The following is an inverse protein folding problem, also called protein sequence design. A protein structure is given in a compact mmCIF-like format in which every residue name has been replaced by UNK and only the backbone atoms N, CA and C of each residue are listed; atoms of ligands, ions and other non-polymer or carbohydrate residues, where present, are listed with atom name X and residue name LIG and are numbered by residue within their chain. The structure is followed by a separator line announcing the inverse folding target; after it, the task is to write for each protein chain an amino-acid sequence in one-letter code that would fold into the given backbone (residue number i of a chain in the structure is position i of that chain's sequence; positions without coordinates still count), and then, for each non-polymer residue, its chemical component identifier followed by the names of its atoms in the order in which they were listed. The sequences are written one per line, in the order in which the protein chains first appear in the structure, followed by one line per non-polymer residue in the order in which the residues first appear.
data_IF_076254698605
#
_entry.id   IF_076254698605
#
_cell.length_a   1.000
_cell.length_b   1.000
_cell.length_c   1.000
_cell.angle_alpha   90.00
_cell.angle_beta   90.00
_cell.angle_gamma   90.00
#
_symmetry.space_group_name_H-M   'P 1'
#
loop_
_entity.id
_entity.type
_entity.pdbx_description
1 polymer ?
#
# COMPACT_ATOMS: atom_id res chain seq x y z
N UNK A 1 25.51 -15.95 5.52
CA UNK A 1 25.44 -14.73 5.81
C UNK A 1 24.08 -14.35 5.25
N UNK A 2 22.83 -14.18 5.98
CA UNK A 2 21.06 -13.62 5.20
C UNK A 2 21.27 -12.75 5.49
N UNK A 3 20.59 -12.40 3.91
CA UNK A 3 20.07 -10.39 3.33
C UNK A 3 18.91 -10.59 3.22
N UNK A 4 17.93 -9.53 4.14
CA UNK A 4 17.07 -9.11 3.68
C UNK A 4 17.10 -7.93 3.08
N UNK A 5 16.25 -7.73 1.58
CA UNK A 5 16.45 -6.88 0.81
C UNK A 5 14.50 -6.35 0.76
N UNK A 6 14.50 -5.07 0.64
CA UNK A 6 13.15 -4.34 0.83
C UNK A 6 13.53 -3.14 -0.54
N UNK A 7 12.80 -4.11 -1.98
CA UNK A 7 13.01 -2.74 -3.30
C UNK A 7 12.29 -2.04 -3.03
N UNK A 8 11.38 -2.25 -3.93
CA UNK A 8 10.17 -1.06 -3.93
C UNK A 8 8.75 -1.77 -3.68
N UNK A 9 7.85 -1.31 -3.94
CA UNK A 9 6.55 -1.51 -3.69
C UNK A 9 5.61 -1.22 -4.73
N UNK A 10 4.35 -1.75 -5.15
CA UNK A 10 3.28 -1.06 -5.78
C UNK A 10 1.72 -1.66 -5.55
N UNK A 11 1.54 -1.31 -4.56
CA UNK A 11 0.64 -2.01 -3.35
C UNK A 11 -0.77 -1.77 -4.31
N UNK A 12 -1.70 -2.68 -4.41
CA UNK A 12 -3.17 -2.69 -4.42
C UNK A 12 -4.33 -2.12 -3.47
N UNK A 13 -5.08 -1.46 -3.80
CA UNK A 13 -6.44 -2.19 -3.16
C UNK A 13 -7.94 -2.04 -4.50
N UNK A 14 -8.23 -2.77 -4.34
CA UNK A 14 -9.99 -3.53 -4.93
C UNK A 14 -11.04 -3.43 -4.43
N UNK A 15 -11.51 -2.73 -4.83
CA UNK A 15 -13.18 -2.72 -4.58
C UNK A 15 -14.06 -3.96 -5.39
N UNK A 16 -14.55 -4.82 -5.09
CA UNK A 16 -15.54 -5.78 -5.39
C UNK A 16 -16.56 -4.79 -6.33
N UNK A 17 -17.35 -5.51 -7.25
CA UNK A 17 -18.06 -5.61 -8.00
C UNK A 17 -19.91 -4.82 -6.97
N UNK A 18 -19.62 -5.59 -6.34
CA UNK A 18 -20.68 -5.17 -5.14
C UNK A 18 -20.34 -4.20 -4.17
N UNK A 19 -19.41 -3.72 -4.13
CA UNK A 19 -18.94 -2.57 -3.63
C UNK A 19 -19.54 -1.12 -4.14
N UNK A 20 -21.11 -1.37 -3.95
CA UNK A 20 -21.54 -0.02 -4.20
C UNK A 20 -21.71 1.42 -3.67
N UNK A 21 -21.55 2.37 -4.26
CA UNK A 21 -21.06 3.73 -3.50
C UNK A 21 -22.67 4.01 -2.21
N UNK A 22 -22.43 4.09 -1.37
CA UNK A 22 -23.27 4.03 0.20
C UNK A 22 -23.17 2.49 0.57
N UNK A 23 -22.61 2.36 0.21
CA UNK A 23 -22.26 0.48 0.69
C UNK A 23 -20.90 0.12 2.10
N UNK A 24 -21.45 0.08 3.18
CA UNK A 24 -19.92 -0.35 3.90
C UNK A 24 -18.85 -0.22 3.46
N UNK A 25 -18.57 -1.41 2.27
CA UNK A 25 -17.16 -1.57 1.80
C UNK A 25 -16.80 -0.50 0.40
N UNK A 26 -17.57 -0.05 -0.38
CA UNK A 26 -17.44 1.09 -0.55
C UNK A 26 -17.04 2.33 0.42
N UNK A 27 -17.41 2.77 1.40
CA UNK A 27 -16.91 3.88 2.54
C UNK A 27 -15.75 3.53 3.16
N UNK A 28 -15.61 2.16 3.38
CA UNK A 28 -14.32 1.44 4.30
C UNK A 28 -13.05 1.84 2.86
N UNK A 29 -13.18 1.44 1.99
CA UNK A 29 -11.98 1.43 0.97
C UNK A 29 -12.09 2.87 0.64
N UNK A 30 -12.59 3.68 0.09
CA UNK A 30 -12.73 5.23 0.06
C UNK A 30 -11.83 5.62 1.31
N UNK A 31 -12.20 5.27 2.36
CA UNK A 31 -11.37 5.96 3.31
C UNK A 31 -10.03 5.71 3.86
N UNK A 32 -9.75 4.12 3.36
CA UNK A 32 -8.48 3.67 3.90
C UNK A 32 -7.48 4.10 2.69
N UNK A 33 -8.14 4.29 1.41
CA UNK A 33 -7.20 4.76 0.00
C UNK A 33 -6.90 6.17 0.43
N UNK A 34 -7.77 7.23 0.34
CA UNK A 34 -7.75 8.23 1.19
C UNK A 34 -6.13 8.35 2.18
N UNK A 35 -6.29 7.70 3.16
CA UNK A 35 -5.46 7.53 4.54
C UNK A 35 -4.36 7.21 4.13
N UNK A 36 -4.16 6.40 3.24
CA UNK A 36 -2.89 5.44 2.39
C UNK A 36 -2.10 6.54 1.55
N UNK A 37 -2.66 7.35 1.08
CA UNK A 37 -2.24 8.26 0.37
C UNK A 37 -1.15 9.14 1.02
N UNK A 38 -2.20 10.10 2.46
CA UNK A 38 -1.46 11.24 2.98
C UNK A 38 -0.87 10.95 4.03
N UNK A 39 -1.09 9.74 4.76
CA UNK A 39 0.19 9.38 6.22
C UNK A 39 1.54 9.30 5.63
N UNK A 40 2.09 9.97 6.24
CA UNK A 40 3.79 10.10 6.30
C UNK A 40 3.59 10.83 4.73
N UNK A 41 2.82 11.62 4.07
CA UNK A 41 3.09 12.06 2.93
C UNK A 41 3.24 10.75 1.67
N UNK A 42 2.29 9.40 1.92
CA UNK A 42 2.65 8.79 0.93
C UNK A 42 4.06 7.98 1.11
N UNK A 43 4.46 7.98 2.00
CA UNK A 43 5.95 7.62 1.96
C UNK A 43 6.31 6.26 2.96
N UNK A 44 5.35 5.40 2.47
CA UNK A 44 5.26 4.42 2.93
C UNK A 44 5.69 3.33 2.25
N UNK A 45 6.55 2.08 2.57
CA UNK A 45 6.70 0.88 1.31
C UNK A 45 4.88 0.01 1.14
N UNK A 46 4.25 0.34 2.38
CA UNK A 46 2.89 -0.47 2.17
C UNK A 46 1.49 0.61 1.22
N UNK A 47 1.83 2.00 1.43
CA UNK A 47 0.87 2.80 0.58
C UNK A 47 0.71 2.29 -0.70
N UNK A 48 -0.31 2.52 -0.75
CA UNK A 48 -1.51 2.26 -1.87
C UNK A 48 -0.94 3.28 -3.42
N UNK A 49 -0.51 2.01 -4.26
CA UNK A 49 -0.30 3.13 -5.23
C UNK A 49 -1.23 2.94 -6.92
N UNK A 50 -1.78 1.74 -6.27
CA UNK A 50 -2.91 1.41 -7.68
C UNK A 50 -4.41 1.26 -6.65
N UNK A 51 -5.46 1.75 -7.38
CA UNK A 51 -6.46 1.86 -6.81
C UNK A 51 -7.85 0.99 -8.06
N UNK A 52 -8.38 0.12 -7.64
CA UNK A 52 -8.46 -0.74 -8.94
C UNK A 52 -10.21 -0.92 -8.48
N UNK A 53 -10.75 -0.76 -9.19
CA UNK A 53 -12.59 -0.19 -9.77
C UNK A 53 -12.92 -0.78 -10.16
N UNK A 54 -14.28 -1.74 -10.32
CA UNK A 54 -15.37 -1.68 -11.35
C UNK A 54 -15.19 -0.61 -12.34
N UNK A 55 -15.56 -0.59 -13.35
CA UNK A 55 -15.56 0.80 -14.52
C UNK A 55 -17.16 1.14 -13.79
N UNK A 56 -17.82 0.66 -13.95
CA UNK A 56 -19.33 0.87 -13.20
C UNK A 56 -19.47 1.87 -12.26
N UNK A 57 -18.63 1.99 -11.32
CA UNK A 57 -18.16 2.47 -10.14
C UNK A 57 -17.11 3.49 -9.93
N UNK A 58 -16.18 3.53 -11.64
CA UNK A 58 -14.95 4.33 -11.22
C UNK A 58 -15.19 6.17 -11.13
N UNK A 59 -16.38 6.20 -12.00
CA UNK A 59 -16.29 7.94 -11.61
C UNK A 59 -16.77 8.44 -10.21
N UNK A 60 -17.93 7.11 -9.30
CA UNK A 60 -18.28 7.56 -7.93
C UNK A 60 -16.74 7.47 -6.98
N UNK A 61 -16.30 6.47 -7.02
CA UNK A 61 -15.11 6.33 -6.50
C UNK A 61 -13.58 7.54 -6.82
N UNK A 62 -13.67 7.73 -8.28
CA UNK A 62 -13.28 9.14 -8.43
C UNK A 62 -13.51 10.20 -7.56
N UNK A 63 -14.68 10.64 -7.82
CA UNK A 63 -15.37 11.98 -7.25
C UNK A 63 -15.37 11.88 -5.75
N UNK A 64 -15.30 10.68 -5.06
CA UNK A 64 -15.53 10.92 -3.57
C UNK A 64 -14.16 10.70 -2.97
N UNK A 65 -12.59 9.85 -3.89
CA UNK A 65 -11.62 10.35 -3.45
C UNK A 65 -11.67 11.38 -3.54
N UNK A 66 -11.74 11.74 -5.07
CA UNK A 66 -11.40 13.70 -5.63
C UNK A 66 -11.64 14.38 -4.15
N UNK A 67 -12.65 14.66 -3.52
CA UNK A 67 -13.60 15.40 -2.41
C UNK A 67 -12.79 15.09 -1.11
N UNK A 68 -12.56 13.59 -0.78
CA UNK A 68 -11.71 13.78 0.15
C UNK A 68 -10.09 14.20 0.32
N UNK A 69 -9.54 14.17 -0.94
CA UNK A 69 -8.42 14.64 -0.96
C UNK A 69 -8.40 16.01 -1.07
N UNK A 70 -8.76 16.99 -1.89
CA UNK A 70 -8.95 18.27 -1.74
C UNK A 70 -9.31 18.93 -0.18
N UNK A 71 -9.62 18.14 0.76
CA UNK A 71 -9.93 18.85 1.97
C UNK A 71 -8.79 18.55 2.98
N UNK A 72 -7.86 17.29 2.29
CA UNK A 72 -6.74 17.49 2.70
C UNK A 72 -5.80 18.87 3.15
N UNK A 73 -5.61 19.38 4.28
CA UNK A 73 -4.24 20.60 4.49
C UNK A 73 -3.26 20.35 4.37
N UNK A 74 -2.53 20.73 3.24
CA UNK A 74 -1.38 20.34 3.66
C UNK A 74 -0.24 21.87 3.84
N UNK A 75 1.15 21.54 4.88
CA UNK A 75 1.54 22.51 5.88
C UNK A 75 2.29 22.27 6.66
N UNK A 76 2.20 23.06 7.47
CA UNK A 76 3.35 22.78 8.93
C UNK A 76 2.48 21.91 9.81
N UNK A 77 3.26 20.81 9.72
CA UNK A 77 2.91 19.95 10.41
C UNK A 77 2.54 19.89 12.15
N UNK A 78 3.31 21.58 12.22
CA UNK A 78 3.27 21.55 13.65
C UNK A 78 1.75 22.67 14.09
N UNK A 79 0.95 22.81 13.03
CA UNK A 79 0.00 22.95 13.18
C UNK A 79 -1.18 22.10 13.05
N UNK A 80 -2.49 22.56 14.25
CA UNK A 80 -3.25 21.56 14.34
C UNK A 80 -4.38 20.97 13.07
N UNK A 81 -4.33 22.26 12.25
CA UNK A 81 -5.54 21.76 11.41
C UNK A 81 -4.71 21.09 9.90
N UNK A 82 -3.29 21.00 9.66
CA UNK A 82 -2.65 20.37 9.05
C UNK A 82 -2.74 18.85 9.13
N UNK A 83 -2.87 18.23 7.74
CA UNK A 83 -3.15 16.87 7.77
C UNK A 83 -2.23 16.00 7.09
N UNK A 84 -0.84 16.61 6.14
CA UNK A 84 -0.44 16.08 5.31
C UNK A 84 1.00 17.26 5.08
N UNK A 85 1.99 17.08 6.12
CA UNK A 85 3.34 17.60 5.93
C UNK A 85 4.43 17.22 4.25
N UNK A 86 5.31 17.86 4.48
CA UNK A 86 5.83 17.61 3.15
C UNK A 86 6.62 16.52 3.12
N UNK A 87 7.52 16.17 1.96
CA UNK A 87 7.94 14.65 2.25
C UNK A 87 9.53 15.19 2.15
N UNK A 88 10.27 13.83 2.68
CA UNK A 88 11.55 13.66 3.41
C UNK A 88 12.80 14.88 2.91
N UNK A 89 12.66 14.99 1.58
CA UNK A 89 14.15 16.22 1.27
C UNK A 89 13.27 16.87 0.02
N UNK A 90 14.05 18.16 -0.43
CA UNK A 90 13.59 18.42 -2.15
C UNK A 90 13.80 17.19 -3.19
N UNK A 91 14.69 16.82 -3.02
CA UNK A 91 15.35 15.32 -3.91
C UNK A 91 13.81 14.23 -3.83
N UNK A 92 13.59 13.83 -3.12
CA UNK A 92 12.22 13.25 -3.11
C UNK A 92 11.15 14.18 -3.81
N UNK A 93 10.89 15.00 -3.45
CA UNK A 93 9.79 16.27 -4.21
C UNK A 93 10.03 15.89 -5.43
N UNK A 94 11.23 16.65 -6.06
CA UNK A 94 11.83 16.32 -7.22
C UNK A 94 11.27 15.05 -8.09
N UNK A 95 11.33 13.82 -7.77
CA UNK A 95 11.25 12.72 -8.03
C UNK A 95 9.62 11.97 -7.96
N UNK A 96 8.71 12.72 -6.79
CA UNK A 96 7.40 12.57 -6.84
C UNK A 96 7.01 13.21 -8.53
N UNK A 97 7.57 14.28 -8.29
CA UNK A 97 6.63 15.21 -9.46
C UNK A 97 7.47 14.79 -10.48
N UNK A 98 8.50 14.39 -10.94
CA UNK A 98 8.53 14.13 -12.06
C UNK A 98 7.88 12.27 -12.21
N UNK A 99 7.48 11.67 -11.25
CA UNK A 99 7.18 10.56 -11.38
C UNK A 99 5.03 10.84 -11.37
N UNK A 100 5.22 11.40 -11.34
CA UNK A 100 3.89 12.32 -11.59
C UNK A 100 3.25 12.65 -13.32
N UNK A 101 4.55 13.59 -13.52
CA UNK A 101 4.63 13.60 -15.23
C UNK A 101 4.87 12.35 -15.64
N UNK A 102 5.49 11.40 -15.45
CA UNK A 102 5.68 9.84 -15.93
C UNK A 102 4.09 9.06 -16.11
N UNK A 103 3.59 8.96 -15.40
CA UNK A 103 2.04 8.54 -15.29
C UNK A 103 1.33 9.26 -15.59
N UNK A 104 1.77 10.47 -15.72
CA UNK A 104 0.23 11.50 -16.90
C UNK A 104 -0.02 11.17 -18.25
N UNK A 105 1.44 10.36 -18.87
CA UNK A 105 1.67 10.52 -20.05
C UNK A 105 0.49 9.08 -20.28
N UNK A 106 -0.32 8.10 -19.81
CA UNK A 106 -0.81 7.04 -19.31
C UNK A 106 -2.26 7.06 -18.49
N UNK A 107 -2.19 8.78 -18.07
CA UNK A 107 -3.20 8.46 -16.75
C UNK A 107 -4.08 10.25 -16.62
N UNK A 108 -5.18 10.31 -16.68
CA UNK A 108 -5.47 11.64 -16.29
C UNK A 108 -5.62 12.09 -14.94
N UNK A 109 -4.49 13.44 -14.58
CA UNK A 109 -4.66 13.72 -13.27
C UNK A 109 -6.18 14.15 -12.71
N UNK A 110 -6.87 13.78 -11.80
CA UNK A 110 -7.54 14.08 -11.17
C UNK A 110 -8.21 15.44 -10.35
N UNK A 111 -6.82 15.34 -9.48
CA UNK A 111 -6.34 16.41 -8.49
C UNK A 111 -4.71 16.44 -7.80
N UNK A 112 -4.70 17.23 -7.53
CA UNK A 112 -3.15 17.58 -6.97
C UNK A 112 -2.30 18.09 -8.60
N UNK A 113 -1.21 17.17 -8.87
CA UNK A 113 -0.85 17.99 -10.03
C UNK A 113 0.79 17.44 -10.02
N UNK A 114 1.41 17.99 -10.38
CA UNK A 114 3.20 18.07 -10.88
C UNK A 114 3.95 19.04 -10.40
N UNK A 115 3.06 19.96 -9.95
CA UNK A 115 3.36 21.18 -9.21
C UNK A 115 3.82 21.29 -7.74
N UNK A 116 4.62 21.86 -7.35
CA UNK A 116 4.80 22.37 -5.53
C UNK A 116 3.94 23.24 -5.16
N UNK A 117 3.12 23.13 -4.26
CA UNK A 117 2.06 23.95 -3.98
C UNK A 117 2.17 25.02 -3.15
N UNK A 118 2.12 26.48 -3.97
CA UNK A 118 2.16 27.16 -2.64
C UNK A 118 1.69 27.16 -1.07
N UNK A 119 2.26 27.42 0.04
CA UNK A 119 2.07 27.38 1.31
C UNK A 119 1.89 28.78 2.26
N UNK A 120 1.42 29.29 2.02
CA UNK A 120 1.30 30.55 2.86
C UNK A 120 2.05 30.28 4.43
N UNK A 121 2.92 31.36 4.30
CA UNK A 121 4.50 31.89 5.38
C UNK A 121 5.37 30.88 4.52
N UNK A 122 5.79 30.05 4.02
CA UNK A 122 6.79 28.97 3.62
C UNK A 122 7.16 29.27 2.38
N UNK A 123 8.74 29.47 2.49
CA UNK A 123 9.36 29.90 1.39
C UNK A 123 9.46 28.16 0.44
N UNK A 124 8.44 28.25 -1.06
CA UNK A 124 8.87 27.34 -1.72
C UNK A 124 10.05 26.52 -2.39
N UNK A 125 11.60 27.75 -2.44
CA UNK A 125 12.71 26.98 -2.62
C UNK A 125 13.15 26.48 -1.53
N UNK A 126 12.47 26.78 -0.29
CA UNK A 126 13.34 25.69 0.95
C UNK A 126 12.63 24.95 1.20
N UNK A 127 11.50 24.68 0.74
CA UNK A 127 10.27 23.30 1.20
C UNK A 127 10.08 22.34 0.24
N UNK A 128 9.78 20.92 0.61
CA UNK A 128 9.29 19.74 0.21
C UNK A 128 7.87 19.22 0.21
N UNK A 129 6.81 20.30 -0.23
CA UNK A 129 6.30 20.09 0.17
C UNK A 129 5.15 19.49 -1.28
N UNK A 130 4.70 18.30 -1.24
CA UNK A 130 3.73 17.70 -2.70
C UNK A 130 2.40 18.08 -2.19
N UNK A 131 1.27 18.14 -3.49
CA UNK A 131 -0.12 17.77 -3.10
C UNK A 131 -0.42 16.22 -3.09
N UNK A 132 -1.39 15.92 -2.44
CA UNK A 132 -2.15 14.44 -2.62
C UNK A 132 -2.96 14.55 -4.33
N UNK A 133 -2.33 13.37 -4.72
CA UNK A 133 -2.35 13.24 -6.69
C UNK A 133 -2.66 12.13 -6.89
N UNK A 134 -4.18 11.90 -7.52
CA UNK A 134 -4.97 11.25 -7.70
C UNK A 134 -4.49 11.10 -9.37
N UNK A 135 -4.61 9.99 -10.09
CA UNK A 135 -4.57 9.83 -11.42
C UNK A 135 -5.67 8.86 -11.40
N UNK A 136 -6.20 9.30 -12.96
CA UNK A 136 -7.08 7.77 -13.62
C UNK A 136 -6.49 7.28 -14.68
N UNK A 137 -6.44 6.42 -15.13
CA UNK A 137 -5.83 5.15 -15.94
C UNK A 137 -6.54 5.62 -17.16
N UNK A 138 -6.14 5.80 -18.26
CA UNK A 138 -7.01 5.70 -19.80
C UNK A 138 -6.96 4.97 -20.41
N UNK A 139 -6.25 3.74 -20.25
CA UNK A 139 -5.97 2.91 -21.13
C UNK A 139 -5.60 1.41 -19.91
N UNK A 140 -6.13 0.92 -18.58
CA UNK A 140 -5.26 -0.10 -18.06
C UNK A 140 -5.08 -1.01 -18.53
N UNK A 141 -5.10 -1.95 -19.78
CA UNK A 141 -4.27 -3.02 -20.48
C UNK A 141 -2.97 -2.44 -21.12
N UNK A 142 -3.40 -1.59 -22.11
CA UNK A 142 -2.15 -1.51 -22.58
C UNK A 142 -0.87 -0.05 -21.71
N UNK A 143 -1.29 0.46 -20.62
CA UNK A 143 -0.70 1.18 -20.04
C UNK A 143 0.79 0.25 -19.37
N UNK A 144 1.96 0.79 -18.73
CA UNK A 144 2.62 0.45 -18.58
C UNK A 144 3.27 0.81 -17.33
N UNK A 145 3.23 2.30 -17.17
CA UNK A 145 3.86 2.90 -16.43
C UNK A 145 3.69 2.25 -15.28
N UNK A 146 1.74 2.77 -14.99
CA UNK A 146 0.78 2.91 -13.61
C UNK A 146 1.13 1.47 -12.69
N UNK A 147 1.15 0.42 -13.48
CA UNK A 147 1.94 -1.04 -13.01
C UNK A 147 3.01 -1.16 -12.61
N UNK A 148 4.38 -0.21 -13.01
CA UNK A 148 5.52 -0.62 -12.98
C UNK A 148 6.18 0.38 -12.07
N UNK A 149 5.56 1.95 -12.11
CA UNK A 149 6.64 2.76 -11.48
C UNK A 149 6.04 3.05 -10.01
N UNK A 150 6.98 2.83 -9.08
CA UNK A 150 7.03 3.48 -7.68
C UNK A 150 6.79 4.71 -7.77
N UNK A 151 5.93 5.36 -7.18
CA UNK A 151 5.85 7.11 -6.72
C UNK A 151 6.05 7.18 -5.43
N UNK A 152 6.94 6.84 -4.73
CA UNK A 152 7.30 7.31 -3.48
C UNK A 152 6.86 8.72 -2.85
N UNK A 153 5.36 8.58 -3.07
CA UNK A 153 5.09 10.33 -2.36
C UNK A 153 3.24 9.72 -1.82
N UNK A 154 2.58 10.96 -1.92
CA UNK A 154 1.51 11.11 -2.26
C UNK A 154 0.43 10.77 -3.24
N UNK A 155 0.84 9.48 -4.06
CA UNK A 155 0.74 9.63 -5.76
C UNK A 155 -0.17 7.90 -5.82
N UNK A 156 -1.68 8.11 -6.35
CA UNK A 156 -2.26 7.07 -6.25
C UNK A 156 -2.82 6.92 -7.87
N UNK A 157 -3.00 6.24 -8.90
CA UNK A 157 -3.60 5.55 -9.52
C UNK A 157 -4.90 4.93 -9.69
N UNK A 158 -6.31 5.42 -9.91
CA UNK A 158 -7.84 5.12 -10.21
C UNK A 158 -7.88 4.05 -11.17
N UNK A 159 -7.65 2.80 -11.66
CA UNK A 159 -7.50 1.66 -12.77
C UNK A 159 -8.91 0.97 -12.74
N UNK A 160 -10.11 1.64 -13.48
CA UNK A 160 -10.97 0.73 -14.07
C UNK A 160 -10.92 -0.73 -14.45
N UNK A 161 -11.57 -1.62 -13.73
CA UNK A 161 -11.71 -2.90 -14.67
C UNK A 161 -12.81 -3.21 -14.80
N UNK A 162 -13.63 -4.15 -15.89
CA UNK A 162 -14.33 -5.48 -16.42
C UNK A 162 -15.02 -5.84 -15.23
N UNK A 163 -14.01 -7.01 -15.07
CA UNK A 163 -14.88 -7.86 -14.31
C UNK A 163 -13.46 -8.32 -13.03
N UNK A 164 -13.74 -9.52 -12.67
CA UNK A 164 -12.99 -9.90 -11.51
C UNK A 164 -11.43 -10.65 -11.83
N UNK A 165 -11.59 -10.96 -12.89
CA UNK A 165 -10.70 -11.41 -13.96
C UNK A 165 -9.58 -10.45 -14.29
N UNK A 166 -10.33 -9.95 -14.99
CA UNK A 166 -8.85 -8.81 -15.45
C UNK A 166 -8.81 -7.73 -14.33
N UNK A 167 -9.22 -7.48 -12.53
CA UNK A 167 -8.90 -7.11 -11.75
C UNK A 167 -7.77 -7.61 -11.43
N UNK A 168 -7.42 -9.13 -11.12
CA UNK A 168 -6.84 -10.16 -11.06
C UNK A 168 -5.63 -10.44 -11.78
N UNK A 169 -5.69 -9.87 -13.34
CA UNK A 169 -4.26 -9.64 -13.79
C UNK A 169 -4.05 -8.32 -14.07
N UNK A 170 -4.78 -7.48 -13.55
CA UNK A 170 -4.06 -6.03 -13.53
C UNK A 170 -3.47 -5.64 -12.38
N UNK A 171 -3.52 -6.57 -11.21
CA UNK A 171 -3.12 -6.40 -9.83
C UNK A 171 -2.11 -7.15 -9.97
N UNK A 172 -1.80 -8.49 -10.52
CA UNK A 172 -0.69 -9.08 -11.08
C UNK A 172 0.55 -8.73 -11.80
N UNK A 173 0.24 -7.96 -13.12
CA UNK A 173 1.03 -6.92 -13.36
C UNK A 173 2.10 -5.92 -12.76
N UNK A 174 1.34 -5.37 -11.16
CA UNK A 174 3.03 -5.28 -10.54
C UNK A 174 3.55 -5.90 -9.96
N UNK A 175 4.33 -7.24 -10.49
CA UNK A 175 4.80 -7.82 -10.04
C UNK A 175 5.36 -8.52 -9.29
N UNK A 176 4.49 -8.99 -7.88
CA UNK A 176 4.19 -8.58 -6.16
C UNK A 176 4.35 -7.28 -5.85
N UNK A 177 3.85 -7.61 -4.55
CA UNK A 177 3.85 -6.27 -3.52
C UNK A 177 3.85 -6.91 -1.64
N UNK A 178 4.10 -5.50 -1.08
CA UNK A 178 3.87 -6.09 0.01
C UNK A 178 2.39 -6.36 0.81
N UNK A 179 2.09 -5.61 0.16
CA UNK A 179 0.15 -6.11 0.58
C UNK A 179 -0.73 -5.29 -0.73
N UNK A 180 -1.58 -6.26 -0.85
CA UNK A 180 -2.85 -5.79 -1.35
C UNK A 180 -4.28 -5.57 -0.25
N UNK A 181 -5.06 -4.88 -0.30
CA UNK A 181 -6.26 -4.72 0.32
C UNK A 181 -7.67 -5.28 -0.56
N UNK A 182 -8.71 -5.91 -0.24
CA UNK A 182 -9.79 -6.55 -0.80
C UNK A 182 -10.78 -5.63 0.28
N UNK A 183 -11.80 -5.05 -1.10
CA UNK A 183 -13.02 -4.62 0.10
C UNK A 183 -14.38 -4.67 -1.22
N UNK A 184 -15.43 -5.45 -0.31
CA UNK A 184 -16.24 -6.02 -0.88
C UNK A 184 -17.65 -6.42 0.33
N UNK A 185 -18.85 -6.83 -0.29
CA UNK A 185 -19.82 -7.51 0.58
C UNK A 185 -20.42 -9.12 0.46
N UNK A 186 -20.28 -9.82 -0.65
CA UNK A 186 -19.94 -10.70 -1.01
C UNK A 186 -18.53 -11.45 -0.28
N UNK A 187 -18.70 -12.11 0.28
CA UNK A 187 -17.63 -13.35 0.91
C UNK A 187 -16.77 -14.16 0.29
N UNK A 188 -17.64 -14.73 -0.52
CA UNK A 188 -17.23 -15.83 -1.86
C UNK A 188 -16.38 -14.91 -2.86
N UNK A 189 -16.90 -13.61 -3.44
CA UNK A 189 -15.61 -12.73 -4.05
C UNK A 189 -14.58 -12.88 -3.41
N UNK A 190 -14.55 -12.40 -1.99
CA UNK A 190 -13.57 -11.74 -0.96
C UNK A 190 -12.57 -13.27 -0.78
N UNK A 191 -13.32 -14.36 -1.14
CA UNK A 191 -12.54 -15.51 -0.72
C UNK A 191 -11.51 -16.07 -2.30
N UNK A 192 -12.52 -15.92 -3.39
CA UNK A 192 -11.48 -15.80 -4.42
C UNK A 192 -10.44 -15.18 -4.68
N UNK A 193 -10.38 -13.86 -4.60
CA UNK A 193 -9.66 -12.70 -5.15
C UNK A 193 -8.49 -13.16 -3.60
N UNK A 194 -8.63 -13.31 -2.28
CA UNK A 194 -7.53 -13.51 -1.61
C UNK A 194 -7.07 -14.84 -2.17
N UNK A 195 -7.50 -15.95 -2.45
CA UNK A 195 -6.44 -17.42 -2.99
C UNK A 195 -5.85 -16.74 -4.61
N UNK A 196 -6.68 -16.45 -5.16
CA UNK A 196 -5.84 -15.80 -7.12
C UNK A 196 -4.84 -14.45 -6.70
N UNK A 197 -5.10 -13.62 -5.23
CA UNK A 197 -3.56 -12.61 -5.63
C UNK A 197 -2.88 -13.39 -4.31
N UNK A 198 -3.16 -14.33 -3.14
CA UNK A 198 -2.03 -14.45 -2.08
C UNK A 198 -0.66 -14.60 -2.62
N UNK A 199 -0.61 -15.35 -3.83
CA UNK A 199 0.60 -15.69 -4.26
C UNK A 199 1.72 -14.59 -4.31
N UNK A 200 0.87 -13.38 -4.91
CA UNK A 200 1.59 -12.46 -5.42
C UNK A 200 1.92 -11.15 -4.16
N UNK A 201 1.50 -11.37 -2.89
CA UNK A 201 1.38 -10.58 -1.82
C UNK A 201 1.93 -11.23 -0.60
N UNK A 202 2.86 -10.01 0.17
CA UNK A 202 2.95 -10.46 1.40
C UNK A 202 1.62 -10.98 2.38
N UNK A 203 0.86 -9.98 2.41
CA UNK A 203 -0.44 -9.84 3.43
C UNK A 203 -1.24 -9.38 2.28
N UNK A 204 -2.56 -10.39 3.03
CA UNK A 204 -3.66 -9.66 1.95
C UNK A 204 -4.71 -9.19 2.98
N UNK A 205 -5.24 -8.07 3.29
CA UNK A 205 -6.12 -7.41 4.26
C UNK A 205 -7.72 -7.38 3.24
N UNK A 206 -8.55 -8.59 3.75
CA UNK A 206 -9.84 -8.35 3.01
C UNK A 206 -10.70 -7.76 3.81
N UNK A 207 -11.87 -6.33 3.30
CA UNK A 207 -12.82 -6.13 4.31
C UNK A 207 -14.40 -6.42 3.98
N UNK A 208 -14.91 -6.82 5.13
CA UNK A 208 -16.20 -7.19 4.68
C UNK A 208 -16.88 -6.32 5.65
N UNK A 209 -18.32 -6.22 5.19
CA UNK A 209 -18.98 -5.25 6.38
C UNK A 209 -19.17 -5.19 8.27
N UNK A 210 -18.80 -6.35 8.14
CA UNK A 210 -18.86 -6.90 10.03
C UNK A 210 -17.24 -6.22 10.12
N UNK A 211 -16.37 -6.80 9.49
CA UNK A 211 -15.49 -5.06 10.03
C UNK A 211 -14.64 -3.88 9.87
N UNK A 212 -16.04 -3.09 8.47
CA UNK A 212 -14.99 -1.84 7.85
C UNK A 212 -15.21 -0.81 8.58
N UNK A 213 -15.14 -0.40 9.73
CA UNK A 213 -14.68 0.22 10.85
C UNK A 213 -14.06 -0.05 12.20
N UNK A 214 -13.51 -1.53 11.38
CA UNK A 214 -12.94 -1.85 12.86
C UNK A 214 -11.09 -3.07 12.23
N UNK A 215 -11.55 -2.80 11.11
CA UNK A 215 -10.42 -3.66 10.63
C UNK A 215 -8.55 -2.67 10.99
N UNK A 216 -7.94 -3.79 10.63
CA UNK A 216 -5.91 -3.16 11.48
C UNK A 216 -5.78 -1.78 10.48
N UNK A 217 -6.47 -1.81 9.15
CA UNK A 217 -5.59 -0.46 7.93
C UNK A 217 -4.52 -1.40 6.91
N UNK A 218 -4.75 -1.20 6.08
CA UNK A 218 -3.79 -1.75 4.56
C UNK A 218 -2.37 -1.95 5.22
N UNK A 219 -1.44 -0.51 5.62
CA UNK A 219 -0.37 -0.50 6.12
C UNK A 219 0.40 -1.24 7.37
N UNK A 220 -0.96 -1.42 8.14
CA UNK A 220 -0.42 -2.19 9.33
C UNK A 220 0.08 -3.79 9.72
N UNK A 221 1.39 -4.07 10.07
CA UNK A 221 1.68 -5.47 9.77
C UNK A 221 1.74 -5.87 11.83
N UNK A 222 0.57 -6.30 11.67
CA UNK A 222 0.18 -6.84 13.07
C UNK A 222 1.88 -8.33 13.56
N UNK A 223 2.08 -7.81 14.86
CA UNK A 223 3.33 -8.56 15.39
C UNK A 223 3.68 -10.13 15.18
N UNK A 224 2.44 -10.33 14.86
CA UNK A 224 2.77 -12.09 14.52
C UNK A 224 2.43 -12.64 12.73
N UNK A 225 2.44 -11.20 12.22
CA UNK A 225 2.20 -11.91 10.91
C UNK A 225 3.96 -11.53 10.12
N UNK A 226 3.91 -11.85 8.82
CA UNK A 226 5.16 -11.07 8.18
C UNK A 226 5.10 -10.12 7.39
N UNK A 227 6.08 -9.66 7.64
CA UNK A 227 6.24 -8.00 6.88
C UNK A 227 7.62 -8.54 5.56
N UNK A 228 6.77 -8.37 4.22
CA UNK A 228 7.82 -8.72 3.18
C UNK A 228 6.87 -8.69 1.68
N UNK A 229 7.35 -9.49 0.70
CA UNK A 229 6.43 -9.77 -0.56
C UNK A 229 7.19 -10.18 -1.28
N UNK A 230 6.73 -11.10 -2.21
CA UNK A 230 7.53 -11.58 -3.05
C UNK A 230 7.67 -10.46 -4.55
N UNK A 231 8.32 -11.28 -5.66
CA UNK A 231 8.64 -10.51 -7.13
C UNK A 231 9.32 -9.25 -6.74
N UNK A 232 8.77 -8.22 -6.87
CA UNK A 232 9.45 -6.97 -6.87
C UNK A 232 10.08 -6.65 -5.26
N UNK A 233 8.78 -6.77 -4.63
CA UNK A 233 9.12 -6.71 -2.80
C UNK A 233 10.39 -7.57 -2.28
N UNK A 234 11.05 -8.23 -3.35
CA UNK A 234 12.44 -9.26 -3.06
C UNK A 234 12.12 -10.38 -2.12
N UNK A 235 11.47 -10.22 -1.35
CA UNK A 235 10.98 -12.09 -1.34
C UNK A 235 12.16 -12.01 0.91
N UNK A 236 11.77 -10.70 1.21
CA UNK A 236 12.44 -10.77 3.06
C UNK A 236 11.26 -10.87 3.93
N UNK A 237 11.62 -11.35 4.61
CA UNK A 237 10.92 -11.52 5.93
C UNK A 237 11.55 -10.16 6.51
N UNK A 238 10.66 -8.97 6.86
CA UNK A 238 10.88 -7.71 7.35
C UNK A 238 11.20 -8.02 8.47
N UNK A 239 12.22 -7.28 9.55
CA UNK A 239 12.44 -7.54 11.03
C UNK A 239 11.61 -7.27 11.78
N UNK A 240 10.67 -7.89 11.91
CA UNK A 240 9.31 -7.45 12.96
C UNK A 240 8.70 -8.63 13.70
N UNK A 241 8.44 -8.19 14.93
CA UNK A 241 8.11 -8.79 16.16
C UNK A 241 9.04 -10.26 16.41
N UNK A 242 8.64 -11.22 16.58
CA UNK A 242 9.22 -12.78 17.50
C UNK A 242 9.51 -13.44 15.82
N UNK A 243 9.31 -13.05 14.58
CA UNK A 243 9.71 -13.54 13.53
C UNK A 243 10.91 -13.06 13.19
N UNK A 244 11.23 -11.98 13.51
CA UNK A 244 12.70 -10.82 13.14
C UNK A 244 13.96 -11.68 13.70
N UNK A 245 13.74 -12.13 14.93
CA UNK A 245 14.84 -12.69 15.79
C UNK A 245 15.09 -14.00 15.32
N UNK A 246 14.71 -14.88 14.64
CA UNK A 246 15.19 -15.62 13.26
C UNK A 246 16.27 -15.11 12.92
N UNK A 247 16.81 -13.98 12.47
CA UNK A 247 17.43 -13.48 11.69
C UNK A 247 19.12 -13.49 12.20
N UNK A 248 18.69 -13.15 13.40
CA UNK A 248 20.15 -12.81 14.61
C UNK A 248 20.26 -14.09 15.52
N UNK A 249 19.87 -15.18 14.87
CA UNK A 249 20.10 -16.36 15.47
C UNK A 249 20.96 -17.33 14.44
N UNK A 250 22.04 -17.92 15.23
CA UNK A 250 22.53 -18.94 14.37
C UNK A 250 22.32 -20.59 14.56
N UNK A 251 21.76 -20.62 13.91
CA UNK A 251 21.30 -22.06 13.84
C UNK A 251 22.47 -23.30 13.50
N UNK A 252 22.39 -23.94 14.52
CA UNK A 252 23.46 -24.91 14.32
C UNK A 252 22.63 -26.57 14.54
N UNK A 253 22.70 -27.38 14.19
CA UNK A 253 22.70 -28.75 14.07
C UNK A 253 23.31 -29.55 15.06
N UNK A 254 22.79 -30.19 15.67
CA UNK A 254 23.33 -30.90 17.27
C UNK A 254 23.15 -32.00 16.95
N UNK A 255 24.16 -33.26 17.10
CA UNK A 255 24.23 -34.92 17.12
C UNK A 255 24.37 -35.04 17.95
N UNK A 256 24.19 -36.05 18.28
CA UNK A 256 24.94 -36.63 19.79
C UNK A 256 23.65 -37.45 20.30
N UNK A 257 24.06 -38.88 21.58
CA UNK A 257 22.78 -39.76 22.36
C UNK A 257 22.13 -38.83 22.82
N UNK A 258 21.10 -39.70 22.98
CA UNK A 258 19.42 -39.11 23.30
C UNK A 258 20.13 -38.10 24.96
N UNK A 259 20.85 -38.59 25.22
CA UNK A 259 21.08 -38.65 27.08
C UNK A 259 22.14 -37.14 27.23
N UNK A 260 22.66 -36.65 26.17
CA UNK A 260 23.44 -35.70 25.91
C UNK A 260 21.88 -34.57 25.24
N UNK A 261 21.62 -35.22 24.06
CA UNK A 261 20.37 -33.92 23.49
C UNK A 261 19.19 -33.67 24.37
N UNK A 262 18.80 -34.46 25.49
CA UNK A 262 18.07 -34.45 26.72
C UNK A 262 18.77 -33.35 27.57
N UNK A 263 19.71 -33.61 27.91
CA UNK A 263 20.42 -32.53 28.57
C UNK A 263 20.79 -31.00 28.36
N UNK A 264 20.82 -31.17 26.87
CA UNK A 264 20.89 -29.97 26.49
C UNK A 264 19.30 -28.81 26.01
N UNK A 265 17.99 -30.17 26.36
CA UNK A 265 16.80 -29.10 26.18
C UNK A 265 16.72 -28.86 27.55
N UNK A 266 17.12 -29.70 28.52
CA UNK A 266 16.36 -29.16 30.15
C UNK A 266 17.76 -27.95 30.76
N UNK A 267 18.67 -27.94 29.75
CA UNK A 267 19.49 -26.67 30.48
C UNK A 267 18.92 -25.21 29.77
N UNK A 268 18.18 -25.18 28.97
CA UNK A 268 17.43 -24.15 27.73
C UNK A 268 15.84 -23.49 29.03
N UNK A 269 16.65 -22.96 29.83
CA UNK A 269 15.72 -22.38 30.91
C UNK A 269 15.35 -21.02 30.19
N UNK A 270 13.87 -20.86 30.57
CA UNK A 270 13.75 -19.17 29.69
C UNK A 270 14.36 -18.02 30.46
N UNK A 271 15.15 -17.46 29.42
CA UNK A 271 15.81 -16.22 30.11
C UNK A 271 14.93 -15.11 30.80
N UNK A 272 14.65 -15.07 31.55
CA UNK A 272 14.14 -13.86 32.39
C UNK A 272 14.01 -12.28 32.54
#
# INVERSE_FOLDING_TARGET
MSVNIEADSINAAVLAPDGTPGSAAFDAFVGEVAREMIVKAGQKCTAIRRILVTAQHADAAADALVERLLKVVVGDPRKDEVRMGPVVTRTQQAAVLDGVDRLAKEAAILCGGNRPPTIDGIDPNNSAFVLPTLLRASDPNSSNAIHQLEVFGPVATLIPYRDPNEATELVRRGGGSLVASIFGEDLNFLADAVRNLGHGHGRILAVDPSIATAHTGHGIVMPQCNHGGPGRARNGEELGGLNGLRLYHQRVAIQGSSDLLGRLQTAAAPFH
#
